data_IF_504189052372
#
_entry.id   IF_504189052372
#
_cell.length_a   1.000
_cell.length_b   1.000
_cell.length_c   1.000
_cell.angle_alpha   90.00
_cell.angle_beta   90.00
_cell.angle_gamma   90.00
#
_symmetry.space_group_name_H-M   'P 1'
#
loop_
_entity.id
_entity.type
_entity.pdbx_description
1 polymer ?
#
# COMPACT_ATOMS: atom_id res chain seq x y z
N UNK A 1 29.36 48.82 46.57
CA UNK A 1 29.31 47.61 46.22
C UNK A 1 27.99 47.73 45.48
N UNK A 2 27.89 47.68 44.34
CA UNK A 2 26.55 47.58 43.53
C UNK A 2 26.13 46.70 43.08
N UNK A 3 25.56 45.08 43.30
CA UNK A 3 24.86 44.04 42.63
C UNK A 3 23.98 44.64 41.53
N UNK A 4 24.27 44.48 40.13
CA UNK A 4 23.18 44.26 38.84
C UNK A 4 23.00 43.37 39.47
N UNK A 5 21.66 42.92 39.57
CA UNK A 5 20.89 41.48 38.86
C UNK A 5 21.03 41.47 37.46
N UNK A 6 21.92 40.90 36.74
CA UNK A 6 21.47 40.41 35.22
C UNK A 6 20.17 39.28 35.09
N UNK A 7 19.09 39.95 34.76
CA UNK A 7 17.91 39.05 34.67
C UNK A 7 18.05 38.35 33.24
N UNK A 8 18.83 37.11 32.90
CA UNK A 8 18.57 36.59 31.55
C UNK A 8 17.22 36.24 31.02
N UNK A 9 16.88 37.03 30.22
CA UNK A 9 15.31 36.66 29.40
C UNK A 9 15.57 35.78 28.71
N UNK A 10 15.31 34.12 28.88
CA UNK A 10 15.49 33.04 28.48
C UNK A 10 14.11 32.81 27.42
N UNK A 11 13.96 33.43 26.05
CA UNK A 11 12.92 33.75 24.84
C UNK A 11 12.72 32.20 24.25
N UNK A 12 12.08 31.31 25.13
CA UNK A 12 11.07 30.94 25.27
C UNK A 12 10.55 30.58 23.50
N UNK A 13 10.90 30.97 22.08
CA UNK A 13 10.33 30.31 20.88
C UNK A 13 9.60 28.86 21.09
N UNK A 14 8.37 28.89 21.71
CA UNK A 14 7.09 27.71 21.47
C UNK A 14 7.02 28.39 19.94
N UNK A 15 7.92 27.70 18.53
CA UNK A 15 7.63 27.95 17.20
C UNK A 15 6.29 26.78 17.19
N UNK A 16 5.20 27.32 17.16
CA UNK A 16 3.87 26.63 16.42
C UNK A 16 4.70 26.35 15.00
N UNK A 17 5.00 24.98 14.89
CA UNK A 17 5.54 24.84 13.56
C UNK A 17 4.48 23.59 12.91
N UNK A 18 3.49 25.13 12.36
CA UNK A 18 2.36 24.39 12.01
C UNK A 18 1.97 24.81 10.75
N UNK A 19 3.04 24.51 9.57
CA UNK A 19 2.59 24.55 8.41
C UNK A 19 4.13 24.68 6.98
N UNK A 20 4.41 23.31 7.42
CA UNK A 20 5.51 22.51 6.14
C UNK A 20 4.62 22.78 4.88
N UNK A 21 4.36 23.48 3.83
CA UNK A 21 3.84 23.13 2.93
C UNK A 21 4.11 22.32 2.44
N UNK A 22 3.59 21.56 1.95
CA UNK A 22 3.98 20.16 0.97
C UNK A 22 4.52 20.86 -0.54
N UNK A 23 5.60 20.42 -0.78
CA UNK A 23 6.49 21.05 -1.79
C UNK A 23 6.50 19.67 -2.83
N UNK A 24 5.87 18.98 -3.61
CA UNK A 24 5.57 17.72 -4.87
C UNK A 24 6.65 18.29 -5.68
N UNK A 25 6.64 17.75 -6.88
CA UNK A 25 7.13 18.37 -7.92
C UNK A 25 6.94 16.97 -8.68
N UNK A 26 5.68 16.43 -10.03
CA UNK A 26 5.74 15.31 -10.79
C UNK A 26 6.19 14.71 -11.68
N UNK A 27 6.94 13.24 -12.19
CA UNK A 27 7.55 12.83 -13.27
C UNK A 27 6.78 11.94 -13.29
N UNK A 28 6.26 12.14 -14.88
CA UNK A 28 5.62 11.11 -15.91
C UNK A 28 6.43 9.86 -15.75
N UNK A 29 6.63 8.65 -15.76
CA UNK A 29 7.67 7.66 -15.67
C UNK A 29 7.40 6.80 -16.73
N UNK A 30 6.05 6.32 -16.55
CA UNK A 30 5.80 5.44 -18.42
C UNK A 30 3.62 6.23 -18.58
N UNK A 31 3.59 6.68 -19.60
CA UNK A 31 2.45 7.15 -20.28
C UNK A 31 1.60 6.05 -21.42
N UNK A 32 2.30 4.84 -20.64
CA UNK A 32 1.77 3.71 -21.39
C UNK A 32 1.01 3.10 -20.86
N UNK A 33 0.94 3.05 -19.77
CA UNK A 33 0.73 1.76 -18.81
C UNK A 33 -1.34 1.69 -18.78
N UNK A 34 -1.61 0.67 -19.24
CA UNK A 34 -2.42 -0.38 -20.03
C UNK A 34 -3.51 0.43 -18.57
N UNK A 35 -3.63 -0.28 -17.46
CA UNK A 35 -4.01 -0.18 -15.85
C UNK A 35 -3.17 0.35 -14.75
N UNK A 36 -2.07 -0.72 -14.68
CA UNK A 36 -1.54 -0.46 -13.73
C UNK A 36 -2.20 -0.55 -12.74
N UNK A 37 -1.82 -1.72 -12.25
CA UNK A 37 -3.54 -2.10 -10.85
C UNK A 37 -2.81 -1.75 -9.66
N UNK A 38 -1.59 -2.44 -9.67
CA UNK A 38 -0.94 -2.58 -8.20
C UNK A 38 0.59 -2.14 -8.82
N UNK A 39 1.11 -0.99 -7.20
CA UNK A 39 2.27 -0.98 -7.08
C UNK A 39 3.49 -1.70 -6.33
N UNK A 40 4.58 -1.93 -6.67
CA UNK A 40 5.80 -2.43 -5.37
C UNK A 40 6.80 -1.56 -5.49
N UNK A 41 7.33 -1.58 -4.81
CA UNK A 41 9.16 -1.06 -4.51
C UNK A 41 9.75 -1.99 -3.85
N UNK A 42 10.92 -1.73 -4.27
CA UNK A 42 12.53 -2.16 -3.41
C UNK A 42 13.60 -2.49 -4.33
N UNK A 43 14.45 -2.76 -3.90
CA UNK A 43 15.82 -3.09 -4.47
C UNK A 43 15.93 -4.30 -5.72
N UNK A 44 15.82 -4.32 -7.01
CA UNK A 44 15.48 -5.54 -7.93
C UNK A 44 16.76 -6.04 -8.26
N UNK A 45 17.67 -5.28 -8.41
CA UNK A 45 19.03 -6.26 -8.60
C UNK A 45 20.30 -6.09 -7.57
N UNK A 46 20.04 -5.12 -6.42
CA UNK A 46 21.29 -5.18 -5.69
C UNK A 46 22.09 -3.67 -5.78
N UNK A 47 21.65 -3.41 -6.31
CA UNK A 47 22.49 -1.76 -6.75
C UNK A 47 22.22 -0.74 -5.33
N UNK A 48 21.48 -1.07 -4.84
CA UNK A 48 21.28 -0.34 -3.74
C UNK A 48 20.14 1.10 -3.40
N UNK A 49 19.28 0.64 -4.67
CA UNK A 49 18.54 2.24 -4.89
C UNK A 49 16.86 1.20 -5.09
N UNK A 50 15.62 2.04 -4.47
CA UNK A 50 14.57 1.56 -4.67
C UNK A 50 13.86 1.82 -6.00
N UNK A 51 13.84 0.53 -6.71
CA UNK A 51 12.74 0.75 -7.88
C UNK A 51 11.56 0.37 -7.79
N UNK A 52 10.63 0.26 -9.25
CA UNK A 52 9.48 0.33 -9.04
C UNK A 52 8.60 -0.41 -9.51
N UNK A 53 8.35 -1.60 -9.15
CA UNK A 53 7.34 -2.85 -10.29
C UNK A 53 5.73 -2.33 -10.03
N UNK A 54 5.57 -2.56 -10.93
CA UNK A 54 4.18 -2.41 -11.85
C UNK A 54 3.40 -3.86 -12.25
N UNK A 55 2.13 -3.87 -11.24
CA UNK A 55 1.54 -5.09 -12.19
C UNK A 55 0.43 -4.30 -13.18
N UNK A 56 0.93 -4.43 -14.12
CA UNK A 56 -0.34 -3.88 -15.56
C UNK A 56 -1.06 -4.57 -16.01
N UNK A 57 -1.47 -4.29 -17.14
CA UNK A 57 -2.60 -5.45 -17.48
C UNK A 57 -2.53 -6.86 -18.09
N UNK A 58 -1.48 -6.98 -18.78
CA UNK A 58 -0.60 -8.22 -18.97
C UNK A 58 0.99 -8.51 -18.93
N UNK A 59 1.87 -7.41 -18.32
CA UNK A 59 2.69 -7.26 -18.19
C UNK A 59 3.21 -6.87 -17.06
N UNK A 60 4.07 -7.70 -16.22
CA UNK A 60 5.15 -7.29 -14.83
C UNK A 60 5.40 -6.50 -14.94
N UNK A 61 6.13 -5.37 -14.80
CA UNK A 61 7.08 -4.24 -15.05
C UNK A 61 7.76 -3.95 -14.15
N UNK A 62 9.79 -3.89 -14.46
CA UNK A 62 10.32 -3.13 -13.32
C UNK A 62 10.65 -2.20 -14.18
N UNK A 63 10.62 -0.57 -13.45
CA UNK A 63 11.57 0.38 -13.66
C UNK A 63 12.55 0.26 -13.00
N UNK A 64 13.29 0.26 -13.61
CA UNK A 64 15.20 0.35 -12.92
C UNK A 64 14.88 1.97 -12.67
N UNK A 65 15.28 2.56 -11.34
CA UNK A 65 15.35 3.93 -10.85
C UNK A 65 17.40 4.28 -11.27
N UNK A 66 17.40 5.20 -12.12
CA UNK A 66 18.61 5.74 -11.62
C UNK A 66 19.20 6.98 -11.22
N UNK A 67 18.88 6.51 -10.29
CA UNK A 67 19.47 6.76 -8.60
C UNK A 67 19.26 8.35 -8.24
N UNK A 68 18.55 9.12 -9.35
CA UNK A 68 18.55 10.59 -8.96
C UNK A 68 17.17 11.06 -9.82
N UNK A 69 16.83 12.60 -9.20
CA UNK A 69 15.83 13.01 -10.07
C UNK A 69 16.32 13.17 -11.32
N UNK A 70 15.24 13.62 -12.37
CA UNK A 70 15.48 13.53 -13.84
C UNK A 70 16.07 12.56 -14.54
N UNK A 71 16.23 11.41 -13.93
CA UNK A 71 17.41 10.62 -14.43
C UNK A 71 16.48 9.99 -15.16
N UNK A 72 16.67 9.25 -16.54
CA UNK A 72 16.02 8.25 -17.54
C UNK A 72 15.68 6.73 -16.70
N UNK A 73 14.61 6.32 -16.20
CA UNK A 73 13.69 4.88 -15.83
C UNK A 73 14.48 4.00 -17.25
N UNK A 74 14.88 3.08 -17.07
CA UNK A 74 14.98 1.53 -17.76
C UNK A 74 14.15 0.92 -17.55
N UNK A 75 12.90 0.42 -18.54
CA UNK A 75 11.76 -0.77 -18.46
C UNK A 75 12.57 -1.83 -18.21
N UNK A 76 12.23 -2.73 -17.55
CA UNK A 76 12.19 -4.34 -18.01
C UNK A 76 10.90 -4.86 -17.42
N UNK A 77 10.61 -6.39 -18.62
CA UNK A 77 9.19 -7.04 -18.25
C UNK A 77 9.52 -7.81 -17.66
N UNK A 78 9.46 -8.37 -16.97
CA UNK A 78 9.89 -9.12 -15.92
C UNK A 78 9.03 -10.70 -16.31
N UNK A 79 7.30 -10.52 -16.63
CA UNK A 79 6.28 -11.25 -17.11
C UNK A 79 5.74 -10.62 -17.87
N UNK A 80 4.96 -11.74 -19.09
CA UNK A 80 3.72 -11.49 -19.61
C UNK A 80 3.10 -12.68 -19.70
N UNK A 81 2.08 -12.36 -20.17
CA UNK A 81 0.64 -13.04 -20.06
C UNK A 81 0.87 -13.87 -19.00
N UNK A 82 0.58 -14.05 -18.43
CA UNK A 82 0.84 -15.17 -17.00
C UNK A 82 -0.66 -15.78 -16.90
N UNK A 83 -1.43 -15.23 -17.22
CA UNK A 83 -2.98 -15.27 -17.87
C UNK A 83 -3.65 -14.64 -18.71
N UNK A 84 -4.86 -15.78 -19.29
CA UNK A 84 -5.75 -15.13 -20.23
C UNK A 84 -7.04 -13.59 -19.77
N UNK A 85 -6.40 -13.55 -18.83
CA UNK A 85 -7.22 -12.23 -17.69
C UNK A 85 -6.33 -11.35 -17.47
N UNK A 86 -6.81 -10.19 -16.57
CA UNK A 86 -5.70 -9.11 -16.09
C UNK A 86 -4.84 -9.27 -14.73
N UNK A 87 -3.64 -8.40 -14.33
CA UNK A 87 -3.16 -9.14 -13.21
C UNK A 87 -3.99 -7.85 -12.49
N UNK A 88 -3.29 -8.24 -10.78
CA UNK A 88 -4.43 -7.27 -9.98
C UNK A 88 -3.59 -6.91 -9.02
N UNK A 89 -2.77 -7.27 -8.29
CA UNK A 89 -1.82 -7.40 -7.52
C UNK A 89 -0.10 -7.91 -7.22
N UNK A 90 0.58 -7.05 -6.41
CA UNK A 90 1.44 -7.46 -6.77
C UNK A 90 2.24 -7.16 -5.34
N UNK A 91 3.19 -8.13 -4.78
CA UNK A 91 4.26 -7.52 -3.49
C UNK A 91 5.51 -8.58 -4.15
N UNK A 92 6.46 -7.01 -3.23
CA UNK A 92 7.93 -7.19 -3.66
C UNK A 92 8.61 -6.47 -2.08
N UNK A 93 9.51 -7.65 -1.41
CA UNK A 93 10.23 -7.43 -0.25
C UNK A 93 11.32 -8.11 -0.30
N UNK A 94 12.78 -7.85 -0.20
CA UNK A 94 14.20 -8.67 0.25
C UNK A 94 13.97 -9.80 1.48
N UNK A 95 13.54 -10.98 1.06
CA UNK A 95 13.05 -12.07 2.21
C UNK A 95 14.12 -13.28 2.49
N UNK A 96 15.02 -13.13 1.98
CA UNK A 96 16.28 -13.89 2.30
C UNK A 96 17.54 -13.14 2.69
N UNK A 97 17.52 -11.92 2.52
CA UNK A 97 18.57 -10.66 3.16
C UNK A 97 19.78 -10.51 2.00
N UNK A 98 19.48 -11.18 0.85
CA UNK A 98 20.42 -11.10 -0.06
C UNK A 98 20.29 -9.40 -0.88
N UNK A 99 19.23 -8.19 -0.08
CA UNK A 99 19.67 -6.89 -0.49
C UNK A 99 18.47 -7.13 -1.92
N UNK A 100 17.88 -7.69 -2.76
CA UNK A 100 16.96 -7.75 -3.59
C UNK A 100 15.73 -8.38 -3.30
N UNK A 101 14.54 -8.02 -3.93
CA UNK A 101 13.69 -8.28 -3.85
C UNK A 101 12.96 -9.18 -4.47
N UNK A 102 12.46 -10.27 -3.27
CA UNK A 102 11.59 -10.75 -4.36
C UNK A 102 10.36 -11.00 -4.27
N UNK A 103 9.59 -11.01 -5.63
CA UNK A 103 8.17 -10.77 -6.26
C UNK A 103 7.20 -11.83 -6.08
N UNK A 104 5.47 -11.77 -5.83
CA UNK A 104 4.81 -12.28 -5.77
C UNK A 104 3.65 -11.68 -6.58
N UNK A 105 2.78 -12.00 -7.54
CA UNK A 105 2.09 -11.70 -8.45
C UNK A 105 0.76 -12.31 -8.57
N UNK A 106 -0.03 -11.31 -8.42
CA UNK A 106 -2.03 -12.21 -8.37
C UNK A 106 -1.95 -11.78 -9.80
N UNK A 107 -2.83 -12.44 -10.40
CA UNK A 107 -3.74 -12.35 -11.71
C UNK A 107 -4.86 -13.56 -11.95
N UNK A 108 -5.11 -13.49 -13.06
CA UNK A 108 -6.43 -14.19 -12.98
C UNK A 108 -7.78 -12.98 -13.28
N UNK A 109 -7.60 -11.90 -12.92
CA UNK A 109 -8.35 -11.10 -11.99
C UNK A 109 -9.77 -11.27 -13.09
N UNK A 110 -10.52 -11.73 -12.34
CA UNK A 110 -12.42 -11.76 -13.07
C UNK A 110 -13.01 -11.78 -11.14
N UNK A 111 -13.56 -10.89 -10.81
CA UNK A 111 -14.35 -10.46 -9.86
C UNK A 111 -15.50 -10.86 -9.21
N UNK A 112 -15.97 -10.97 -10.78
CA UNK A 112 -17.30 -11.60 -10.58
C UNK A 112 -17.41 -13.59 -10.93
N UNK A 113 -16.28 -14.04 -11.00
CA UNK A 113 -16.52 -15.24 -11.04
C UNK A 113 -15.81 -15.97 -10.14
N UNK A 114 -16.83 -16.65 -8.79
CA UNK A 114 -16.80 -16.71 -7.36
C UNK A 114 -16.86 -18.35 -7.40
N UNK A 115 -16.66 -18.95 -8.83
CA UNK A 115 -17.51 -20.85 -9.20
C UNK A 115 -16.13 -21.17 -9.74
N UNK A 116 -15.65 -20.85 -10.48
CA UNK A 116 -14.43 -21.32 -11.20
C UNK A 116 -12.48 -20.99 -10.79
N UNK A 117 -11.92 -21.81 -9.87
CA UNK A 117 -10.70 -21.75 -10.34
C UNK A 117 -9.88 -21.92 -11.18
N UNK A 118 -10.54 -22.51 -12.35
CA UNK A 118 -10.11 -22.64 -13.54
C UNK A 118 -9.94 -20.65 -14.37
N UNK A 119 -10.56 -19.91 -14.22
CA UNK A 119 -10.93 -18.87 -14.75
C UNK A 119 -11.23 -17.53 -13.64
N UNK A 120 -10.40 -17.54 -12.37
CA UNK A 120 -10.55 -16.52 -11.73
C UNK A 120 -9.77 -17.02 -10.50
N UNK A 121 -8.98 -15.89 -10.60
CA UNK A 121 -7.35 -16.15 -9.40
C UNK A 121 -6.21 -17.09 -10.03
N UNK A 122 -5.51 -16.28 -9.78
CA UNK A 122 -4.35 -17.08 -9.72
C UNK A 122 -2.65 -16.73 -9.05
N UNK A 123 -2.01 -16.89 -8.73
CA UNK A 123 -0.86 -16.39 -7.35
C UNK A 123 0.38 -17.02 -8.36
N UNK A 124 1.30 -16.25 -8.32
CA UNK A 124 2.60 -16.75 -8.98
C UNK A 124 3.55 -16.32 -8.18
N UNK A 125 4.66 -16.64 -7.32
CA UNK A 125 5.92 -16.43 -7.17
C UNK A 125 6.65 -16.29 -8.37
N UNK A 126 7.44 -15.32 -9.02
CA UNK A 126 8.18 -14.84 -9.52
C UNK A 126 9.56 -15.04 -9.04
N UNK A 127 10.49 -16.39 -10.07
CA UNK A 127 11.78 -16.70 -9.37
C UNK A 127 12.58 -15.93 -10.27
N UNK A 128 13.17 -15.22 -9.59
CA UNK A 128 14.60 -14.30 -10.24
C UNK A 128 15.71 -15.04 -11.30
N UNK A 129 16.03 -15.15 -12.46
CA UNK A 129 17.23 -15.58 -12.92
C UNK A 129 18.48 -14.91 -12.32
N UNK A 130 19.46 -15.23 -12.04
CA UNK A 130 20.69 -14.20 -12.27
C UNK A 130 21.12 -12.70 -12.84
N UNK A 131 20.47 -12.95 -13.98
CA UNK A 131 20.35 -11.48 -14.48
C UNK A 131 18.86 -11.10 -15.04
N UNK A 132 18.24 -10.69 -13.73
CA UNK A 132 17.39 -10.05 -13.42
C UNK A 132 16.48 -9.25 -14.15
N UNK A 133 17.67 -8.54 -15.12
CA UNK A 133 16.95 -7.88 -16.48
C UNK A 133 15.99 -9.07 -17.66
N UNK A 134 17.02 -10.41 -17.30
CA UNK A 134 15.53 -11.33 -17.89
C UNK A 134 14.04 -11.43 -17.60
N UNK A 135 13.53 -11.97 -18.37
CA UNK A 135 11.87 -12.59 -18.13
C UNK A 135 12.14 -13.21 -16.44
N UNK A 136 11.61 -13.50 -16.00
CA UNK A 136 11.59 -13.94 -14.58
C UNK A 136 10.55 -15.48 -14.71
N UNK A 137 10.77 -16.92 -14.20
CA UNK A 137 10.06 -18.11 -14.30
C UNK A 137 8.91 -17.68 -13.47
N UNK A 138 7.54 -17.83 -13.86
CA UNK A 138 6.40 -17.87 -12.74
C UNK A 138 6.26 -19.34 -12.52
N UNK A 139 6.12 -19.20 -10.79
CA UNK A 139 5.77 -20.65 -10.18
C UNK A 139 4.79 -20.22 -9.81
N UNK A 140 3.63 -21.33 -10.43
CA UNK A 140 2.56 -21.08 -10.09
C UNK A 140 1.89 -21.62 -8.23
N UNK A 141 1.52 -20.74 -7.82
CA UNK A 141 0.49 -21.64 -6.16
C UNK A 141 -0.37 -21.65 -6.32
N UNK A 142 -0.72 -22.58 -5.08
CA UNK A 142 -2.31 -22.44 -4.70
C UNK A 142 -2.98 -21.39 -4.97
N UNK A 143 -4.59 -21.13 -5.27
CA UNK A 143 -5.00 -20.22 -5.00
C UNK A 143 -6.67 -19.81 -5.02
N UNK A 144 -7.38 -19.00 -4.58
CA UNK A 144 -8.73 -19.11 -4.51
C UNK A 144 -9.12 -18.26 -5.55
N UNK A 145 -10.42 -18.42 -5.61
CA UNK A 145 -11.32 -17.24 -6.69
C UNK A 145 -11.37 -16.00 -6.45
N UNK A 146 -11.40 -15.03 -7.01
CA UNK A 146 -10.94 -13.62 -6.93
C UNK A 146 -10.14 -13.38 -6.21
N UNK A 147 -8.84 -13.55 -6.61
CA UNK A 147 -7.53 -12.93 -5.88
C UNK A 147 -7.13 -11.58 -6.07
N UNK A 148 -6.91 -10.95 -4.81
CA UNK A 148 -7.31 -9.03 -4.95
C UNK A 148 -6.16 -8.44 -4.66
N UNK A 149 -5.24 -9.20 -3.52
CA UNK A 149 -4.02 -8.38 -2.71
C UNK A 149 -3.37 -9.51 -2.43
N UNK A 150 -2.34 -8.72 -1.90
CA UNK A 150 -1.16 -9.79 -1.32
C UNK A 150 0.36 -8.70 -0.98
N UNK A 151 0.91 -9.21 0.44
CA UNK A 151 1.73 -8.57 1.01
C UNK A 151 2.72 -9.68 1.29
N UNK A 152 4.24 -9.38 1.70
CA UNK A 152 5.01 -10.37 2.12
C UNK A 152 4.95 -9.65 3.91
N UNK A 153 4.97 -10.44 4.46
CA UNK A 153 4.67 -10.29 5.80
C UNK A 153 5.66 -11.13 6.90
N UNK A 154 6.28 -10.44 7.78
CA UNK A 154 7.07 -10.93 8.71
C UNK A 154 6.77 -11.66 9.57
N UNK A 155 6.77 -12.95 10.33
CA UNK A 155 6.32 -13.19 11.28
C UNK A 155 7.28 -12.56 12.57
N UNK A 156 6.45 -13.26 13.96
CA UNK A 156 6.95 -12.27 15.56
C UNK A 156 8.75 -13.25 15.50
N UNK A 157 8.55 -14.37 14.84
CA UNK A 157 10.02 -14.77 15.20
C UNK A 157 10.84 -14.72 13.99
N UNK A 158 10.53 -14.06 12.97
CA UNK A 158 11.55 -13.69 12.21
C UNK A 158 10.94 -13.91 10.27
N UNK A 159 10.97 -15.12 10.17
CA UNK A 159 10.49 -15.69 8.71
C UNK A 159 9.33 -14.91 8.17
N UNK A 160 9.82 -14.53 6.51
CA UNK A 160 8.67 -14.53 5.83
C UNK A 160 7.73 -15.58 5.57
N UNK A 161 6.47 -14.51 5.27
CA UNK A 161 5.36 -15.63 5.05
C UNK A 161 4.54 -14.33 3.59
N UNK A 162 4.45 -15.09 2.52
CA UNK A 162 3.13 -14.34 1.52
C UNK A 162 1.79 -14.10 1.93
N UNK A 163 1.07 -13.41 2.26
CA UNK A 163 -0.21 -13.42 2.42
C UNK A 163 -1.20 -13.00 1.15
N UNK A 164 -1.89 -13.96 1.19
CA UNK A 164 -2.80 -13.34 0.07
C UNK A 164 -4.63 -13.50 -0.18
N UNK A 165 -5.19 -11.92 -0.39
CA UNK A 165 -5.93 -12.06 0.12
C UNK A 165 -7.29 -12.24 -1.41
N UNK A 166 -8.42 -12.56 -1.32
CA UNK A 166 -9.56 -12.47 -2.45
C UNK A 166 -10.02 -11.28 -2.08
N UNK A 167 -11.06 -11.06 -2.99
CA UNK A 167 -12.06 -9.86 -2.82
C UNK A 167 -13.42 -10.67 -2.38
N UNK A 168 -13.66 -11.59 -3.11
CA UNK A 168 -14.87 -12.44 -2.86
C UNK A 168 -14.67 -14.22 -2.58
N UNK A 169 -15.49 -14.71 -1.37
CA UNK A 169 -15.05 -15.80 -0.99
C UNK A 169 -15.94 -16.66 -2.09
N UNK A 170 -16.28 -18.33 -1.88
CA UNK A 170 -16.76 -19.08 -3.14
C UNK A 170 -17.58 -19.00 -2.88
N UNK A 171 -18.77 -18.76 -4.23
CA UNK A 171 -19.75 -18.98 -4.43
C UNK A 171 -20.73 -17.28 -4.38
N UNK A 172 -19.89 -16.53 -3.67
CA UNK A 172 -20.49 -15.27 -3.15
C UNK A 172 -20.86 -14.12 -4.17
N UNK A 173 -21.78 -13.53 -4.26
CA UNK A 173 -22.49 -12.49 -5.07
C UNK A 173 -22.91 -10.98 -4.29
N UNK A 174 -22.50 -10.02 -4.65
CA UNK A 174 -22.64 -8.75 -3.83
C UNK A 174 -22.16 -8.88 -2.19
N UNK A 175 -21.31 -9.50 -2.09
CA UNK A 175 -20.87 -9.62 -0.39
C UNK A 175 -22.08 -10.36 0.43
N UNK A 176 -22.44 -11.79 -0.19
CA UNK A 176 -23.48 -12.35 -0.03
C UNK A 176 -23.30 -14.05 -0.43
N UNK A 177 -22.93 -14.92 0.86
CA UNK A 177 -22.31 -15.89 0.40
C UNK A 177 -21.21 -16.39 1.31
N UNK A 178 -20.01 -17.45 0.98
CA UNK A 178 -19.07 -17.36 1.65
C UNK A 178 -18.29 -16.46 2.00
N UNK A 179 -17.41 -16.22 3.48
CA UNK A 179 -16.38 -15.07 3.16
C UNK A 179 -14.78 -15.44 2.57
N UNK A 180 -14.49 -14.96 2.59
CA UNK A 180 -13.02 -15.16 1.80
C UNK A 180 -11.97 -16.01 3.03
N UNK A 181 -11.32 -16.20 2.28
CA UNK A 181 -10.35 -17.51 3.08
C UNK A 181 -9.07 -16.56 2.70
N UNK A 182 -8.12 -16.03 3.74
CA UNK A 182 -6.80 -15.42 3.47
C UNK A 182 -6.04 -16.67 3.36
N UNK A 183 -5.03 -16.61 2.35
CA UNK A 183 -4.07 -17.47 2.25
C UNK A 183 -3.07 -17.05 2.90
N UNK A 184 -1.86 -18.18 3.63
CA UNK A 184 -0.72 -17.53 4.21
C UNK A 184 0.04 -18.61 3.39
N UNK A 185 0.71 -18.46 2.75
CA UNK A 185 2.07 -19.08 2.46
C UNK A 185 3.53 -19.11 3.30
N UNK A 186 4.12 -20.15 3.47
CA UNK A 186 5.17 -20.25 4.02
C UNK A 186 6.50 -20.84 2.70
N UNK A 187 7.16 -19.49 2.97
CA UNK A 187 8.81 -19.60 1.89
C UNK A 187 9.30 -20.71 2.22
N UNK A 188 9.09 -21.77 1.12
CA UNK A 188 10.06 -22.98 1.18
C UNK A 188 11.85 -22.93 0.75
N UNK A 189 12.60 -23.62 1.09
CA UNK A 189 14.03 -23.34 0.99
C UNK A 189 14.16 -23.43 -0.63
N UNK A 190 13.49 -24.36 -1.49
CA UNK A 190 13.16 -24.26 -2.96
C UNK A 190 12.07 -23.88 -3.78
N UNK A 191 12.39 -22.35 -3.90
CA UNK A 191 11.09 -21.17 -3.74
C UNK A 191 10.37 -21.75 -5.20
N UNK A 192 11.17 -22.58 -6.13
CA UNK A 192 10.34 -23.32 -7.17
C UNK A 192 9.47 -24.57 -6.91
N UNK A 193 9.77 -25.36 -5.62
CA UNK A 193 8.82 -26.37 -5.53
C UNK A 193 7.55 -25.89 -4.92
N UNK A 194 6.99 -26.92 -4.33
CA UNK A 194 5.42 -27.24 -3.55
C UNK A 194 5.67 -26.00 -2.48
N UNK A 195 4.90 -24.60 -2.16
CA UNK A 195 5.16 -23.84 -1.10
C UNK A 195 3.75 -24.47 -0.60
N UNK A 196 4.27 -24.72 1.39
CA UNK A 196 3.03 -24.77 2.07
C UNK A 196 1.97 -23.80 2.57
N UNK A 197 0.94 -23.93 2.74
CA UNK A 197 0.17 -23.00 3.27
C UNK A 197 -0.85 -23.37 4.00
N UNK A 198 -1.92 -22.36 4.67
CA UNK A 198 -2.38 -22.46 5.35
C UNK A 198 -3.79 -21.61 5.18
N UNK A 199 -5.20 -21.97 4.88
CA UNK A 199 -6.63 -21.30 4.66
C UNK A 199 -6.61 -20.97 6.19
N UNK A 200 -7.02 -19.19 6.01
CA UNK A 200 -7.86 -18.88 7.39
C UNK A 200 -9.05 -18.24 7.04
N UNK A 201 -10.42 -18.78 7.84
CA UNK A 201 -11.66 -18.35 7.53
C UNK A 201 -11.99 -17.15 8.14
N UNK A 202 -12.15 -16.23 7.37
CA UNK A 202 -12.36 -14.55 7.67
C UNK A 202 -13.78 -14.31 8.26
N UNK A 203 -14.44 -14.93 7.78
CA UNK A 203 -16.09 -14.58 7.42
C UNK A 203 -15.82 -13.36 6.95
N UNK A 204 -14.96 -12.69 6.09
CA UNK A 204 -15.73 -11.23 5.82
C UNK A 204 -15.88 -11.40 4.58
N UNK A 205 -16.26 -10.35 3.84
CA UNK A 205 -16.81 -10.16 2.54
C UNK A 205 -16.44 -8.74 2.00
N UNK A 206 -16.64 -8.59 0.58
CA UNK A 206 -15.86 -7.37 -0.32
C UNK A 206 -14.63 -7.02 0.41
N UNK A 207 -13.73 -7.86 0.74
CA UNK A 207 -12.18 -7.68 1.07
C UNK A 207 -11.36 -6.91 0.20
N UNK A 208 -11.17 -5.92 0.36
CA UNK A 208 -10.33 -4.65 -0.30
C UNK A 208 -8.73 -4.65 -0.32
N UNK A 209 -8.76 -4.07 1.13
CA UNK A 209 -7.26 -3.95 1.36
C UNK A 209 -6.92 -4.70 2.29
N UNK A 210 -5.57 -5.11 2.67
CA UNK A 210 -5.41 -5.04 4.18
C UNK A 210 -3.46 -4.68 4.18
N UNK A 211 -2.92 -4.44 5.56
CA UNK A 211 -2.19 -4.20 6.30
C UNK A 211 -1.86 -4.85 7.11
N UNK A 212 -0.09 -5.11 6.52
CA UNK A 212 0.86 -5.92 7.43
C UNK A 212 0.77 -4.60 8.54
N UNK A 213 0.89 -5.28 10.04
CA UNK A 213 0.94 -4.38 11.17
C UNK A 213 2.49 -5.33 12.18
N UNK A 214 3.30 -5.16 11.69
CA UNK A 214 4.93 -5.64 11.90
C UNK A 214 5.69 -4.53 12.85
N UNK A 215 5.93 -5.41 14.32
CA UNK A 215 6.97 -4.88 15.19
C UNK A 215 7.90 -5.71 15.33
N UNK A 216 9.07 -5.78 14.64
CA UNK A 216 10.31 -6.62 14.75
C UNK A 216 11.01 -7.61 15.96
N UNK A 217 10.62 -8.70 16.38
CA UNK A 217 10.40 -9.51 17.85
C UNK A 217 9.62 -9.45 18.34
N UNK A 218 8.63 -8.30 18.46
CA UNK A 218 7.21 -8.42 19.17
C UNK A 218 6.18 -8.74 18.69
N UNK A 219 5.92 -8.81 17.57
CA UNK A 219 4.05 -8.49 17.15
C UNK A 219 4.36 -8.67 15.42
N UNK A 220 3.42 -9.39 15.39
CA UNK A 220 3.20 -9.60 13.39
C UNK A 220 1.75 -9.99 13.50
N UNK A 221 1.32 -8.91 12.61
CA UNK A 221 -0.43 -9.06 12.48
C UNK A 221 -0.78 -8.57 11.35
N UNK A 222 -2.12 -8.87 10.83
CA UNK A 222 -2.64 -8.04 9.78
C UNK A 222 -4.00 -7.27 10.08
N UNK A 223 -4.27 -5.89 9.53
CA UNK A 223 -5.75 -5.72 9.48
C UNK A 223 -6.20 -5.79 7.99
N UNK A 224 -7.53 -6.44 8.10
CA UNK A 224 -7.82 -6.47 6.98
C UNK A 224 -9.66 -6.02 6.63
N UNK A 225 -9.42 -5.11 5.55
CA UNK A 225 -10.73 -4.44 5.33
C UNK A 225 -11.70 -4.90 4.58
N UNK A 226 -13.15 -4.41 4.82
CA UNK A 226 -14.14 -5.46 3.75
C UNK A 226 -14.97 -4.86 4.22
N UNK A 227 -16.27 -5.46 3.72
CA UNK A 227 -17.62 -5.01 3.87
C UNK A 227 -18.23 -4.90 5.41
N UNK A 228 -17.82 -5.89 6.59
CA UNK A 228 -18.10 -5.64 8.15
C UNK A 228 -17.41 -4.77 8.36
N UNK A 229 -16.36 -4.22 8.25
CA UNK A 229 -15.66 -3.50 9.03
C UNK A 229 -13.82 -3.53 8.43
N UNK A 230 -13.06 -3.66 9.75
CA UNK A 230 -11.36 -4.24 9.50
C UNK A 230 -11.26 -4.80 10.80
N UNK A 231 -11.41 -7.02 10.46
CA UNK A 231 -10.61 -7.31 11.35
C UNK A 231 -9.60 -7.77 11.40
N UNK A 232 -9.00 -7.79 12.45
CA UNK A 232 -7.40 -8.15 13.36
C UNK A 232 -7.31 -9.37 13.25
N UNK A 233 -6.28 -9.93 12.41
CA UNK A 233 -5.46 -11.45 12.72
C UNK A 233 -3.98 -11.17 13.78
N UNK A 234 -3.73 -11.85 14.63
CA UNK A 234 -2.27 -11.79 15.14
C UNK A 234 -1.47 -13.58 15.00
N UNK A 235 -0.16 -13.25 14.72
CA UNK A 235 0.40 -14.29 14.41
C UNK A 235 1.09 -14.82 15.49
N UNK A 236 0.84 -15.83 16.52
CA UNK A 236 1.22 -16.35 18.05
C UNK A 236 2.15 -17.76 17.81
N UNK A 237 2.13 -18.39 18.45
CA UNK A 237 2.78 -19.61 18.30
C UNK A 237 1.87 -20.77 17.45
N UNK A 238 0.61 -20.74 17.68
CA UNK A 238 -0.05 -21.66 16.69
C UNK A 238 -0.45 -20.79 15.42
N UNK A 239 0.15 -19.89 15.04
CA UNK A 239 0.10 -19.58 13.65
C UNK A 239 -0.71 -18.43 13.68
N UNK A 240 -1.23 -17.68 12.71
CA UNK A 240 -2.66 -16.75 12.76
C UNK A 240 -3.61 -17.04 12.90
N UNK A 241 -4.57 -16.00 13.77
CA UNK A 241 -5.90 -16.32 14.12
C UNK A 241 -6.30 -15.00 14.23
N UNK A 242 -7.81 -14.63 14.06
CA UNK A 242 -8.15 -13.71 15.13
C UNK A 242 -8.28 -13.58 15.95
N UNK A 243 -7.51 -11.87 16.00
CA UNK A 243 -7.51 -11.63 17.60
C UNK A 243 -8.87 -11.57 18.63
N UNK A 244 -10.27 -11.68 18.00
CA UNK A 244 -11.50 -10.60 18.21
C UNK A 244 -11.45 -9.19 18.33
N UNK A 245 -10.32 -8.51 17.97
CA UNK A 245 -10.53 -7.31 17.90
C UNK A 245 -10.71 -6.68 16.57
N UNK A 246 -12.05 -5.59 16.70
CA UNK A 246 -12.68 -4.71 15.35
C UNK A 246 -12.46 -3.46 15.22
N UNK A 247 -11.92 -2.83 14.32
CA UNK A 247 -11.66 -1.61 13.98
C UNK A 247 -12.92 -0.94 12.88
N UNK A 248 -13.42 -0.42 13.22
CA UNK A 248 -14.67 0.44 12.45
C UNK A 248 -15.54 -0.35 11.83
N UNK A 249 -16.10 -1.15 13.28
CA UNK A 249 -17.11 -2.46 13.28
C UNK A 249 -18.38 -1.65 12.46
N UNK A 250 -19.54 -2.51 11.75
CA UNK A 250 -20.08 -2.67 10.92
C UNK A 250 -20.41 -1.29 9.90
N UNK A 251 -19.04 -1.06 9.59
CA UNK A 251 -19.21 0.17 8.63
C UNK A 251 -17.98 -0.84 7.16
N UNK A 252 -18.65 -0.87 5.89
CA UNK A 252 -17.61 -1.02 4.89
C UNK A 252 -16.55 -0.05 5.24
N UNK A 253 -15.21 -0.86 4.67
CA UNK A 253 -14.02 -0.44 4.42
C UNK A 253 -13.09 -0.71 3.49
N UNK A 254 -12.92 0.04 1.93
CA UNK A 254 -12.03 -0.41 1.14
C UNK A 254 -10.87 -0.07 1.38
N UNK A 255 -9.82 0.91 1.81
CA UNK A 255 -8.80 0.91 2.09
C UNK A 255 -8.01 1.04 3.91
N UNK A 256 -7.37 0.70 4.14
CA UNK A 256 -7.00 0.80 5.54
C UNK A 256 -5.58 1.41 5.66
N UNK A 257 -5.23 1.82 6.39
CA UNK A 257 -3.65 2.71 6.49
C UNK A 257 -3.66 3.01 8.33
N UNK A 258 -2.64 2.44 8.96
CA UNK A 258 -2.59 2.83 10.37
C UNK A 258 -1.59 4.14 10.19
N UNK A 259 -1.49 4.71 11.12
CA UNK A 259 -0.26 5.98 11.46
C UNK A 259 -0.20 6.63 12.71
N UNK A 260 0.75 7.40 12.93
CA UNK A 260 1.33 8.16 14.53
C UNK A 260 0.75 10.07 14.14
N UNK A 261 0.43 10.10 15.26
CA UNK A 261 -0.22 11.27 15.76
C UNK A 261 1.55 12.09 16.35
N UNK A 262 2.53 11.01 16.47
CA UNK A 262 3.94 11.27 17.36
C UNK A 262 2.52 10.77 19.45
N UNK A 263 3.87 11.23 19.65
CA UNK A 263 3.71 10.47 21.42
C UNK A 263 3.19 9.42 21.66
N UNK A 264 3.36 8.34 21.05
CA UNK A 264 2.38 7.25 20.75
C UNK A 264 1.11 6.97 20.62
N UNK A 265 0.81 8.32 20.53
CA UNK A 265 -0.76 8.05 19.63
C UNK A 265 -1.09 7.48 18.41
N UNK A 266 -2.09 6.55 18.10
CA UNK A 266 -1.78 5.75 16.77
C UNK A 266 -3.42 6.62 16.18
N UNK A 267 -3.25 6.69 15.03
CA UNK A 267 -4.62 6.59 14.02
C UNK A 267 -4.65 6.05 12.93
N UNK A 268 -6.21 5.88 12.54
CA UNK A 268 -6.30 4.61 11.45
C UNK A 268 -7.40 5.58 10.21
N UNK A 269 -6.32 5.61 8.82
CA UNK A 269 -6.98 6.27 8.08
C UNK A 269 -7.79 5.07 7.10
N UNK A 270 -8.85 5.43 6.73
CA UNK A 270 -9.57 4.78 5.73
C UNK A 270 -10.29 5.04 4.85
N UNK A 271 -10.29 4.80 3.62
CA UNK A 271 -11.56 4.90 2.22
C UNK A 271 -12.73 4.42 2.35
N UNK A 272 -13.95 4.92 2.67
CA UNK A 272 -14.99 3.86 3.07
C UNK A 272 -16.45 4.02 1.96
N UNK A 273 -17.23 3.47 1.62
CA UNK A 273 -16.79 2.23 1.68
C UNK A 273 -15.60 1.75 0.36
N UNK A 274 -15.62 0.39 0.36
CA UNK A 274 -14.91 -0.50 -0.88
C UNK A 274 -15.43 0.77 -2.02
N UNK A 275 -14.82 0.90 -2.95
CA UNK A 275 -14.37 2.18 -4.21
C UNK A 275 -15.25 3.25 -3.16
N UNK A 276 -15.09 3.89 -2.31
CA UNK A 276 -15.56 4.66 -1.41
C UNK A 276 -15.55 6.32 -2.22
N UNK A 277 -16.31 6.95 -1.01
CA UNK A 277 -16.65 8.53 -1.62
C UNK A 277 -15.63 9.15 -0.20
N UNK A 278 -15.18 8.77 0.91
CA UNK A 278 -15.03 9.45 2.31
C UNK A 278 -13.51 8.68 2.30
N UNK A 279 -13.46 9.50 2.76
CA UNK A 279 -11.51 9.82 3.46
C UNK A 279 -11.57 9.95 4.82
N UNK A 280 -11.73 9.26 5.60
CA UNK A 280 -11.69 9.19 7.23
C UNK A 280 -10.63 8.92 8.36
N UNK A 281 -10.32 9.53 8.90
CA UNK A 281 -9.73 9.18 10.05
C UNK A 281 -10.49 9.00 11.54
N UNK A 282 -10.08 7.30 12.23
CA UNK A 282 -9.91 7.42 13.28
C UNK A 282 -9.23 7.44 14.37
N UNK A 283 -9.52 8.36 15.52
CA UNK A 283 -8.27 8.63 16.75
C UNK A 283 -9.43 7.98 17.79
N UNK A 284 -8.69 8.06 19.01
CA UNK A 284 -9.04 7.38 20.06
C UNK A 284 -10.43 8.03 20.56
N UNK A 285 -10.32 9.36 20.12
CA UNK A 285 -11.03 10.36 20.71
C UNK A 285 -12.47 10.48 19.70
N UNK A 286 -12.32 10.12 18.46
CA UNK A 286 -13.77 10.12 17.57
C UNK A 286 -13.45 9.81 16.21
N UNK A 287 -14.65 9.90 15.13
CA UNK A 287 -14.53 9.96 13.46
C UNK A 287 -13.85 11.14 13.05
N UNK A 288 -13.17 11.35 12.15
CA UNK A 288 -13.05 12.63 11.31
C UNK A 288 -13.19 12.26 9.88
N UNK A 289 -14.24 13.04 8.99
CA UNK A 289 -14.23 12.44 7.56
C UNK A 289 -13.27 13.77 7.06
N UNK A 290 -12.27 13.23 6.61
CA UNK A 290 -11.34 14.44 5.87
C UNK A 290 -11.72 15.15 4.43
N UNK A 291 -12.58 14.43 3.78
CA UNK A 291 -13.16 14.88 2.72
C UNK A 291 -14.62 13.65 2.07
N UNK A 292 -14.95 13.76 1.65
CA UNK A 292 -16.61 13.28 0.49
C UNK A 292 -16.64 13.40 -0.50
N UNK A 293 -15.50 14.21 -1.23
CA UNK A 293 -15.26 14.88 -2.60
C UNK A 293 -14.68 13.73 -3.52
N UNK A 294 -14.50 12.76 -3.56
CA UNK A 294 -13.89 11.63 -3.89
C UNK A 294 -14.79 10.50 -4.70
N UNK A 295 -14.64 10.23 -6.08
CA UNK A 295 -15.00 8.68 -6.17
C UNK A 295 -14.37 7.85 -6.40
N UNK A 296 -15.15 6.73 -6.07
CA UNK A 296 -14.06 5.48 -6.14
C UNK A 296 -12.48 5.79 -5.69
N UNK A 297 -12.30 6.25 -4.43
CA UNK A 297 -10.76 6.00 -3.60
C UNK A 297 -10.91 5.01 -3.66
N UNK A 298 -9.25 4.24 -4.11
CA UNK A 298 -8.78 3.67 -4.16
C UNK A 298 -6.86 3.41 -3.76
N UNK A 299 -6.99 3.89 -3.50
CA UNK A 299 -5.40 4.51 -3.33
C UNK A 299 -4.89 4.72 -1.48
N UNK A 300 -4.21 4.48 -0.97
CA UNK A 300 -3.99 4.84 0.35
C UNK A 300 -2.94 4.86 1.21
N UNK A 301 -1.68 5.94 1.66
CA UNK A 301 -0.39 5.69 2.12
C UNK A 301 -1.30 6.88 3.64
N UNK A 302 0.00 6.39 4.61
CA UNK A 302 -0.04 7.29 5.65
C UNK A 302 1.61 6.81 5.75
N UNK A 303 2.29 8.18 6.40
CA UNK A 303 3.83 7.71 6.28
C UNK A 303 4.23 9.43 6.59
N UNK A 304 5.45 9.48 7.70
CA UNK A 304 5.64 11.02 7.65
C UNK A 304 6.51 11.59 6.39
N UNK A 305 6.09 12.00 5.69
CA UNK A 305 6.35 12.85 4.81
C UNK A 305 7.51 14.07 4.84
N UNK A 306 6.61 14.82 5.92
CA UNK A 306 7.58 15.97 6.54
C UNK A 306 9.07 15.74 7.58
N UNK A 307 8.88 14.17 8.16
CA UNK A 307 9.67 14.39 9.15
C UNK A 307 9.45 15.19 10.21
N UNK A 308 7.88 15.61 10.25
CA UNK A 308 7.58 15.78 11.91
C UNK A 308 7.71 15.23 12.81
N UNK A 309 7.83 13.86 13.05
CA UNK A 309 7.03 12.63 13.76
C UNK A 309 5.94 12.28 13.98
N UNK A 310 5.07 12.66 12.53
CA UNK A 310 3.68 12.84 12.98
C UNK A 310 3.80 12.13 11.32
N UNK A 311 2.63 11.14 11.20
CA UNK A 311 2.10 10.93 10.00
C UNK A 311 1.24 11.93 9.31
N UNK A 312 1.31 11.82 8.01
CA UNK A 312 0.42 12.40 6.97
C UNK A 312 -0.32 11.62 6.14
N UNK A 313 -1.79 11.63 5.35
CA UNK A 313 -2.11 10.74 5.09
C UNK A 313 -2.62 11.12 3.20
N UNK A 314 -1.92 9.71 2.84
CA UNK A 314 -2.15 10.32 1.08
C UNK A 314 -2.96 9.38 0.34
N UNK A 315 -3.85 10.24 -0.68
CA UNK A 315 -4.73 8.73 -0.89
C UNK A 315 -4.94 9.87 -2.23
N UNK A 316 -5.42 8.41 -3.21
CA UNK A 316 -5.38 8.74 -4.53
C UNK A 316 -7.09 8.36 -5.06
N UNK A 317 -7.49 8.71 -6.29
CA UNK A 317 -9.37 8.22 -6.82
C UNK A 317 -9.02 7.85 -8.12
N UNK A 318 -9.75 7.09 -8.55
CA UNK A 318 -9.96 6.62 -10.48
C UNK A 318 -10.51 6.90 -10.88
N UNK A 319 -12.00 7.30 -10.28
CA UNK A 319 -13.40 8.34 -11.40
C UNK A 319 -13.25 9.78 -11.36
N UNK A 320 -13.89 10.86 -11.98
CA UNK A 320 -13.77 11.78 -11.84
C UNK A 320 -15.10 12.45 -10.62
N UNK A 321 -14.79 13.19 -9.83
CA UNK A 321 -15.64 13.55 -8.67
C UNK A 321 -16.54 14.23 -9.40
N UNK A 322 -17.59 14.44 -8.66
CA UNK A 322 -18.30 16.18 -9.11
C UNK A 322 -17.95 17.00 -9.62
N UNK A 323 -16.78 17.78 -9.33
CA UNK A 323 -16.17 18.68 -9.86
C UNK A 323 -15.29 17.97 -11.04
N UNK A 324 -15.36 16.84 -11.71
CA UNK A 324 -14.70 16.30 -12.98
C UNK A 324 -12.85 16.42 -12.37
N UNK A 325 -13.35 16.00 -11.33
CA UNK A 325 -11.47 15.70 -11.14
C UNK A 325 -11.04 14.58 -10.49
N UNK A 326 -9.83 14.08 -11.09
CA UNK A 326 -9.09 12.91 -10.40
C UNK A 326 -8.09 13.48 -9.89
N UNK A 327 -7.34 12.17 -9.19
CA UNK A 327 -6.03 12.85 -8.35
C UNK A 327 -5.44 12.32 -7.38
N UNK A 328 -4.60 12.43 -6.32
CA UNK A 328 -3.88 11.99 -5.32
C UNK A 328 -4.29 13.24 -4.26
N UNK A 329 -3.80 13.75 -2.88
CA UNK A 329 -4.18 14.76 -2.44
C UNK A 329 -3.64 14.05 -0.72
N UNK A 330 -2.81 14.86 -0.70
CA UNK A 330 -2.15 14.63 1.19
C UNK A 330 -2.59 15.59 1.79
N UNK A 331 -2.85 15.50 3.36
CA UNK A 331 -3.47 15.96 4.08
C UNK A 331 -2.65 15.46 5.56
N UNK A 332 -2.54 17.24 6.37
CA UNK A 332 -1.98 17.01 7.25
C UNK A 332 -2.22 17.82 8.41
N UNK A 333 -2.45 16.74 9.86
CA UNK A 333 -2.92 17.24 10.92
C UNK A 333 -2.29 18.81 11.33
N UNK A 334 -2.91 19.41 12.17
CA UNK A 334 -2.60 20.90 11.69
C UNK A 334 -2.98 20.61 13.64
N UNK A 335 -3.37 19.46 13.99
CA UNK A 335 -3.07 19.45 16.20
C UNK A 335 -2.58 18.29 16.30
N UNK A 336 -2.33 18.24 17.98
CA UNK A 336 -1.76 16.61 18.55
C UNK A 336 -2.89 16.03 18.32
N UNK A 337 -4.53 15.53 18.57
CA UNK A 337 -5.57 15.30 18.49
C UNK A 337 -6.04 14.86 17.05
N UNK A 338 -5.49 15.08 16.63
CA UNK A 338 -5.76 14.60 14.53
C UNK A 338 -7.33 14.87 14.65
N UNK A 339 -7.63 16.02 14.95
CA UNK A 339 -9.27 16.50 14.64
C UNK A 339 -9.26 17.12 13.70
N UNK A 340 -7.76 17.89 13.08
CA UNK A 340 -7.88 18.79 12.31
C UNK A 340 -7.04 18.91 10.97
N UNK A 341 -7.22 18.80 10.12
CA UNK A 341 -6.19 18.43 8.29
C UNK A 341 -6.53 19.14 7.37
N UNK A 342 -5.33 19.79 7.33
CA UNK A 342 -5.38 20.63 5.67
C UNK A 342 -5.17 19.86 4.80
N UNK A 343 -5.94 19.94 3.38
CA UNK A 343 -5.91 18.80 2.24
C UNK A 343 -4.78 20.15 1.15
N UNK A 344 -3.97 19.23 0.48
CA UNK A 344 -2.97 19.94 -0.38
C UNK A 344 -2.86 18.95 -1.25
N UNK A 345 -2.71 19.79 -2.52
CA UNK A 345 -2.35 18.92 -3.97
C UNK A 345 -1.12 18.58 -3.78
N UNK A 346 -0.09 17.61 -4.50
CA UNK A 346 1.01 17.08 -4.71
C UNK A 346 1.44 18.28 -5.76
N UNK A 347 0.87 18.16 -6.71
CA UNK A 347 1.13 18.81 -8.00
C UNK A 347 0.19 18.78 -9.37
N UNK A 348 -0.45 20.18 -9.56
CA UNK A 348 -1.76 19.95 -10.21
C UNK A 348 -1.47 20.17 -11.39
N UNK A 349 -0.31 20.30 -11.97
CA UNK A 349 -0.08 19.86 -13.39
C UNK A 349 -0.42 17.92 -14.17
N UNK A 350 -0.13 17.44 -13.13
CA UNK A 350 -0.34 15.85 -13.19
C UNK A 350 -1.76 15.46 -13.05
N UNK A 351 -2.11 14.82 -14.27
CA UNK A 351 -3.35 14.85 -14.11
C UNK A 351 -3.19 12.98 -13.69
N UNK A 352 -4.10 12.49 -12.65
CA UNK A 352 -3.75 10.96 -12.64
C UNK A 352 -5.25 10.21 -12.33
N UNK A 353 -5.78 9.56 -12.98
CA UNK A 353 -6.90 8.50 -12.07
C UNK A 353 -6.37 7.05 -11.65
N UNK A 354 -5.74 7.75 -10.24
CA UNK A 354 -5.40 6.83 -9.23
C UNK A 354 -6.24 5.61 -9.02
N UNK A 355 -5.21 4.45 -9.44
CA UNK A 355 -5.80 3.23 -9.02
C UNK A 355 -5.08 2.36 -7.79
N UNK A 356 -3.42 3.05 -7.52
CA UNK A 356 -2.54 2.81 -6.40
C UNK A 356 -1.41 3.38 -6.09
N UNK A 357 -1.02 3.41 -5.00
CA UNK A 357 0.63 4.60 -4.70
C UNK A 357 1.00 3.50 -3.54
N UNK A 358 1.95 3.98 -3.40
CA UNK A 358 2.82 3.54 -1.97
C UNK A 358 3.91 4.88 -1.97
N UNK A 359 4.56 4.81 -0.79
CA UNK A 359 5.88 5.67 0.03
C UNK A 359 6.89 5.17 -0.46
N UNK A 360 7.92 5.24 -1.28
CA UNK A 360 9.35 5.36 -1.23
C UNK A 360 9.93 6.46 -1.32
N UNK A 361 11.55 5.62 -0.41
CA UNK A 361 12.39 6.98 -0.71
C UNK A 361 13.47 6.76 -2.25
N UNK A 362 13.44 7.41 -3.15
CA UNK A 362 13.47 6.84 -4.53
C UNK A 362 14.82 7.40 -4.71
N UNK A 363 14.95 8.65 -4.32
CA UNK A 363 16.48 9.69 -4.56
C UNK A 363 17.48 9.19 -3.14
N UNK A 364 16.82 8.40 -2.25
CA UNK A 364 18.31 8.41 -1.51
C UNK A 364 18.28 9.55 -0.15
N UNK A 365 17.61 10.73 -0.58
CA UNK A 365 17.72 11.99 0.32
C UNK A 365 16.33 11.60 1.67
N UNK A 366 15.89 10.24 1.67
CA UNK A 366 15.58 10.02 3.49
C UNK A 366 13.92 10.98 3.57
N UNK A 367 13.61 11.74 2.65
CA UNK A 367 12.49 11.48 2.83
C UNK A 367 11.42 10.60 1.79
N UNK A 368 10.20 10.49 2.05
CA UNK A 368 9.56 9.60 1.38
C UNK A 368 8.95 10.27 0.26
N UNK A 369 8.91 9.81 -1.22
CA UNK A 369 8.56 9.80 -2.57
C UNK A 369 7.09 9.16 -2.23
N UNK A 370 6.13 10.08 -3.31
CA UNK A 370 5.47 9.02 -3.87
C UNK A 370 5.43 8.75 -5.15
N UNK A 371 4.42 7.36 -5.44
CA UNK A 371 5.12 6.35 -6.44
C UNK A 371 3.19 6.47 -6.53
N UNK A 372 2.94 6.48 -7.81
CA UNK A 372 1.02 6.13 -8.27
C UNK A 372 0.91 6.06 -9.36
N UNK A 373 -0.01 5.04 -9.65
CA UNK A 373 -0.51 4.08 -11.09
C UNK A 373 -1.67 4.58 -11.26
N UNK A 374 -2.47 5.41 -12.71
CA UNK A 374 -3.50 6.03 -13.26
C UNK A 374 -3.86 4.79 -14.02
N UNK A 375 -5.00 4.30 -14.06
CA UNK A 375 -5.88 3.53 -14.97
C UNK A 375 -6.19 4.24 -16.04
N UNK A 376 -7.44 5.34 -15.90
CA UNK A 376 -8.13 5.78 -16.83
C UNK A 376 -6.96 6.80 -17.67
N UNK A 377 -5.90 7.92 -16.85
CA UNK A 377 -4.83 8.16 -17.10
C UNK A 377 -3.59 7.48 -18.17
N UNK A 378 -3.65 6.27 -18.01
CA UNK A 378 -2.44 5.30 -18.36
C UNK A 378 -0.86 5.73 -18.58
N UNK A 379 -1.28 6.32 -17.20
CA UNK A 379 0.44 6.96 -16.53
C UNK A 379 1.04 6.04 -15.42
N UNK A 380 2.13 6.44 -14.99
CA UNK A 380 2.84 5.51 -13.83
C UNK A 380 3.63 7.07 -13.57
N UNK A 381 3.36 7.83 -12.11
CA UNK A 381 4.33 9.00 -12.18
C UNK A 381 4.83 9.09 -10.61
N UNK A 382 5.97 9.38 -10.60
CA UNK A 382 6.78 9.75 -9.06
C UNK A 382 6.29 11.17 -8.95
N UNK A 383 6.13 11.72 -7.57
CA UNK A 383 5.56 12.85 -6.94
C UNK A 383 6.95 13.12 -6.22
N UNK A 384 7.79 13.33 -6.55
CA UNK A 384 9.25 14.01 -5.64
C UNK A 384 8.79 14.85 -4.42
N UNK A 385 9.06 14.31 -3.64
CA UNK A 385 9.43 15.49 -2.58
C UNK A 385 10.58 16.36 -2.54
N UNK A 386 10.29 17.67 -2.34
CA UNK A 386 11.31 18.98 -2.15
C UNK A 386 11.33 19.46 -0.95
N UNK A 387 11.75 18.66 0.10
CA UNK A 387 11.26 19.01 1.46
C UNK A 387 12.85 19.66 1.89
N UNK A 388 13.15 20.29 1.82
CA UNK A 388 14.44 21.31 2.03
C UNK A 388 15.48 20.94 3.44
N UNK A 389 16.11 20.15 3.64
CA UNK A 389 17.12 20.22 4.65
C UNK A 389 17.63 21.25 5.63
#
# INVERSE_FOLDING_TARGET
MNKQLLLSAAFAMAGTAFAQTATFTGQTIDDKVSIGYGVASGDVDGDGKTDILLADKKEIVWYKNPGKKDGAWTRYVIAKDLTEQDNVCIAARDIDGDGKVEVAVGAGWNPSETKNLKTSGAVFYMAAPDDRTKPWEPVRLHHEVTIHRMHWVQTADGPFQLAVLPLHGEGNTGGSGAGVKLIIFDVPENKKGIWPYNLIETNMHMTHNFQPMEIPGRMAGLSIAGKEGVQVFLNGADGWAPSGNWMVPERGVGEIRTGSLGKKQLFTATIEPMHGTELVVYTKDGRTVLTDRIKEGHALAVADFFGQGRDQVVMGWRNPNVTGETGVRIYVGNDAEGKKWTEYTLDEKIKIACEDLLPADLDGDGDLDIIAAGRATHNLVVYWNQRKR
#
